data_IF_556161558085
#
_entry.id   IF_556161558085
#
_cell.length_a   1.000
_cell.length_b   1.000
_cell.length_c   1.000
_cell.angle_alpha   90.00
_cell.angle_beta   90.00
_cell.angle_gamma   90.00
#
_symmetry.space_group_name_H-M   'P 1'
#
loop_
_entity.id
_entity.type
_entity.pdbx_description
1 polymer ?
#
# COMPACT_ATOMS: atom_id res chain seq x y z
N UNK A 1 -27.09 37.21 -36.72
CA UNK A 1 -27.27 36.80 -37.96
C UNK A 1 -26.34 37.16 -38.49
N UNK A 2 -25.57 36.14 -39.28
CA UNK A 2 -25.76 35.21 -39.85
C UNK A 2 -24.79 34.16 -39.85
N UNK A 3 -25.12 32.93 -39.82
CA UNK A 3 -24.61 31.46 -40.05
C UNK A 3 -24.09 31.33 -41.16
N UNK A 4 -22.62 31.10 -41.45
CA UNK A 4 -22.05 30.28 -42.32
C UNK A 4 -21.91 28.47 -42.43
N UNK A 5 -23.14 28.07 -42.90
CA UNK A 5 -23.04 26.97 -43.45
C UNK A 5 -22.75 26.95 -44.75
N UNK A 6 -21.82 25.73 -45.31
CA UNK A 6 -22.19 26.02 -46.74
C UNK A 6 -21.86 24.12 -46.45
N UNK A 7 -22.19 23.11 -46.99
CA UNK A 7 -22.62 22.12 -48.31
C UNK A 7 -21.84 21.32 -48.51
N UNK A 8 -22.32 20.12 -48.02
CA UNK A 8 -21.91 18.91 -48.78
C UNK A 8 -22.34 18.77 -50.32
N UNK A 9 -21.29 18.12 -50.96
CA UNK A 9 -21.58 17.40 -52.16
C UNK A 9 -21.18 16.20 -52.23
N UNK A 10 -21.51 14.78 -52.99
CA UNK A 10 -21.29 13.57 -52.73
C UNK A 10 -20.35 13.35 -54.20
N UNK A 11 -19.38 12.50 -53.93
CA UNK A 11 -18.60 11.69 -55.14
C UNK A 11 -18.81 10.17 -54.45
N UNK A 12 -20.14 9.35 -55.64
CA UNK A 12 -19.70 7.56 -55.47
C UNK A 12 -18.48 7.43 -55.83
N UNK A 13 -18.09 5.59 -55.48
CA UNK A 13 -17.34 5.14 -56.59
C UNK A 13 -16.33 4.55 -56.50
N UNK A 14 -16.41 3.25 -55.36
CA UNK A 14 -15.95 2.01 -56.13
C UNK A 14 -14.12 2.08 -56.31
N UNK A 15 -13.50 1.51 -55.16
CA UNK A 15 -12.49 0.26 -55.51
C UNK A 15 -12.59 -0.70 -54.04
N UNK A 16 -12.82 -1.74 -54.21
CA UNK A 16 -12.52 -3.13 -53.44
C UNK A 16 -10.90 -3.12 -53.72
N UNK A 17 -10.55 -2.96 -52.59
CA UNK A 17 -9.05 -4.04 -52.77
C UNK A 17 -9.25 -5.35 -51.52
N UNK A 18 -8.70 -6.29 -51.58
CA UNK A 18 -8.63 -7.32 -51.06
C UNK A 18 -7.52 -7.03 -49.98
N UNK A 19 -8.05 -6.65 -48.36
CA UNK A 19 -7.12 -6.79 -47.35
C UNK A 19 -6.73 -8.21 -47.51
N UNK A 20 -5.55 -8.00 -47.50
CA UNK A 20 -4.68 -9.39 -47.66
C UNK A 20 -4.85 -9.34 -45.68
N UNK A 21 -5.20 -10.29 -44.84
CA UNK A 21 -5.02 -10.55 -43.59
C UNK A 21 -3.42 -10.65 -43.36
N UNK A 22 -2.37 -10.04 -43.27
CA UNK A 22 -1.16 -10.36 -42.76
C UNK A 22 -1.64 -11.23 -41.26
N UNK A 23 -1.27 -12.44 -40.87
CA UNK A 23 -1.09 -13.43 -39.92
C UNK A 23 -0.61 -12.73 -38.63
N UNK A 24 -1.28 -12.16 -37.66
CA UNK A 24 -1.00 -11.87 -36.24
C UNK A 24 0.01 -13.00 -36.02
N UNK A 25 1.31 -12.75 -35.82
CA UNK A 25 2.15 -13.48 -35.22
C UNK A 25 1.67 -13.05 -33.66
N UNK A 26 1.56 -14.05 -32.95
CA UNK A 26 1.48 -14.60 -31.31
C UNK A 26 2.67 -13.18 -30.68
N UNK A 27 2.28 -12.17 -30.05
CA UNK A 27 2.86 -11.20 -29.38
C UNK A 27 3.38 -12.24 -28.36
N UNK A 28 4.97 -12.34 -28.30
CA UNK A 28 5.46 -13.50 -27.30
C UNK A 28 5.04 -13.06 -26.83
N UNK A 29 4.52 -13.91 -25.45
CA UNK A 29 3.85 -13.50 -23.88
C UNK A 29 5.10 -13.07 -23.43
N UNK A 30 5.38 -12.04 -22.45
CA UNK A 30 6.27 -11.47 -21.67
C UNK A 30 6.77 -12.53 -20.87
N UNK A 31 8.14 -13.25 -20.76
CA UNK A 31 8.72 -13.84 -19.98
C UNK A 31 8.14 -13.60 -18.61
N UNK A 32 7.59 -15.02 -17.97
CA UNK A 32 7.15 -14.80 -16.67
C UNK A 32 8.77 -13.93 -16.17
N UNK A 33 7.98 -13.02 -15.26
CA UNK A 33 9.25 -12.24 -14.52
C UNK A 33 9.16 -12.84 -13.41
N UNK A 34 10.55 -13.45 -13.38
CA UNK A 34 10.93 -14.39 -11.86
C UNK A 34 11.32 -13.60 -10.87
N UNK A 35 10.54 -13.14 -10.31
CA UNK A 35 10.93 -12.61 -9.10
C UNK A 35 11.29 -13.67 -7.84
N UNK A 36 12.89 -13.99 -8.22
CA UNK A 36 13.56 -14.41 -7.33
C UNK A 36 13.16 -13.84 -5.70
N UNK A 37 12.36 -14.78 -5.09
CA UNK A 37 12.06 -14.62 -4.07
C UNK A 37 13.34 -14.80 -2.75
N UNK A 38 13.71 -13.63 -3.24
CA UNK A 38 14.67 -13.89 -1.96
C UNK A 38 13.59 -13.74 -0.66
N UNK A 39 13.79 -14.93 -0.04
CA UNK A 39 12.96 -15.39 1.26
C UNK A 39 13.57 -13.30 1.63
N UNK A 40 12.44 -12.29 2.14
CA UNK A 40 12.71 -11.31 2.97
C UNK A 40 12.73 -12.11 4.51
N UNK A 41 14.13 -12.36 4.54
CA UNK A 41 14.44 -13.40 5.78
C UNK A 41 14.52 -11.75 6.48
N UNK A 42 13.96 -11.95 8.01
CA UNK A 42 13.31 -10.60 8.82
C UNK A 42 14.39 -10.74 9.13
N UNK A 43 15.51 -10.23 9.02
CA UNK A 43 16.27 -9.28 9.24
C UNK A 43 16.43 -7.86 8.84
N UNK A 44 15.81 -7.72 10.78
CA UNK A 44 15.38 -6.79 11.68
C UNK A 44 15.85 -5.39 11.58
N UNK A 45 16.81 -5.12 10.65
CA UNK A 45 18.40 -4.20 10.21
C UNK A 45 17.39 -2.93 9.53
N UNK A 46 16.24 -3.91 8.79
CA UNK A 46 15.70 -2.62 7.25
C UNK A 46 14.70 -1.79 7.67
N UNK A 47 14.33 -1.84 9.21
CA UNK A 47 12.92 -0.94 9.91
C UNK A 47 13.88 -0.30 11.38
N UNK A 48 15.27 0.09 10.86
CA UNK A 48 15.80 0.94 12.24
C UNK A 48 16.23 2.27 11.59
N UNK A 49 15.93 2.74 12.80
CA UNK A 49 16.25 4.87 13.05
C UNK A 49 16.80 4.83 13.87
N UNK A 50 17.69 6.02 14.00
CA UNK A 50 18.39 6.21 14.80
C UNK A 50 20.22 5.69 14.48
N UNK A 51 20.67 6.02 13.34
CA UNK A 51 22.31 5.07 13.13
C UNK A 51 21.88 3.71 12.89
N UNK A 52 20.73 3.29 12.36
CA UNK A 52 20.35 1.76 12.28
C UNK A 52 20.81 1.10 13.82
N UNK A 53 20.30 1.85 15.02
CA UNK A 53 20.52 1.10 16.63
C UNK A 53 19.38 0.79 16.60
N UNK A 54 18.27 1.94 16.47
CA UNK A 54 16.94 1.08 17.50
C UNK A 54 15.59 0.95 16.31
N UNK A 55 14.70 -0.28 16.71
CA UNK A 55 13.92 -0.90 15.54
C UNK A 55 12.56 0.38 15.69
N UNK A 56 11.82 1.05 14.49
CA UNK A 56 11.34 1.86 14.40
C UNK A 56 10.35 2.16 15.25
N UNK A 57 9.45 0.56 15.75
CA UNK A 57 8.51 0.53 16.76
C UNK A 57 8.80 0.90 18.09
N UNK A 58 10.09 1.07 18.69
CA UNK A 58 10.37 1.80 19.80
C UNK A 58 11.52 3.07 19.73
N UNK A 59 11.14 3.55 18.66
CA UNK A 59 12.17 4.98 18.57
C UNK A 59 10.39 5.85 18.09
N UNK A 60 9.59 5.39 17.67
CA UNK A 60 8.42 6.20 17.28
C UNK A 60 7.78 6.59 18.64
N UNK A 61 7.47 6.23 19.17
CA UNK A 61 6.78 6.79 20.93
C UNK A 61 7.76 7.60 21.19
N UNK A 62 8.64 7.50 21.47
CA UNK A 62 10.09 8.24 22.05
C UNK A 62 10.32 9.63 21.68
N UNK A 63 9.78 9.63 20.20
CA UNK A 63 9.93 10.98 18.65
C UNK A 63 8.91 11.67 18.87
N UNK A 64 7.44 10.53 19.37
CA UNK A 64 6.14 11.33 20.09
C UNK A 64 6.38 12.05 20.96
N UNK A 65 6.97 11.65 22.00
CA UNK A 65 7.03 12.45 23.30
C UNK A 65 8.38 13.44 23.57
N UNK A 66 9.47 13.06 22.99
CA UNK A 66 10.35 14.51 22.53
C UNK A 66 9.59 15.66 22.24
N UNK A 67 9.02 15.06 21.15
CA UNK A 67 8.28 16.52 20.43
C UNK A 67 7.07 17.09 21.05
N UNK A 68 6.39 16.13 21.74
CA UNK A 68 5.31 17.06 22.87
C UNK A 68 6.16 18.00 24.36
N UNK A 69 7.20 17.54 24.45
CA UNK A 69 7.96 17.88 25.20
C UNK A 69 8.89 19.37 24.80
N UNK A 70 9.27 19.17 23.56
CA UNK A 70 10.13 20.54 22.81
C UNK A 70 8.43 21.35 22.72
N UNK A 71 7.40 21.34 21.98
CA UNK A 71 6.14 21.69 21.57
C UNK A 71 6.21 22.43 23.16
N UNK A 72 6.18 22.19 24.41
CA UNK A 72 5.24 22.28 25.63
C UNK A 72 6.92 23.40 26.18
N UNK A 73 7.94 23.21 26.06
CA UNK A 73 8.95 23.91 26.35
C UNK A 73 9.04 25.74 25.75
N UNK A 74 8.69 25.36 24.29
CA UNK A 74 8.31 26.43 23.24
C UNK A 74 6.87 27.32 23.46
N UNK A 75 6.02 26.25 24.53
CA UNK A 75 4.76 27.13 25.11
C UNK A 75 4.93 27.91 25.97
N UNK A 76 5.60 27.57 26.89
CA UNK A 76 5.85 28.07 27.95
C UNK A 76 6.17 29.97 27.90
N UNK A 77 7.30 29.88 27.31
CA UNK A 77 7.75 31.69 27.07
C UNK A 77 6.41 31.97 26.32
N UNK A 78 5.59 31.89 25.14
CA UNK A 78 4.73 32.27 25.11
C UNK A 78 3.53 32.84 25.74
N UNK A 79 3.32 31.32 26.26
CA UNK A 79 1.82 31.87 27.31
C UNK A 79 2.55 33.09 28.63
N UNK A 80 3.97 33.23 28.62
CA UNK A 80 4.18 34.48 29.91
C UNK A 80 4.28 36.08 28.84
N UNK A 81 4.19 36.07 27.59
CA UNK A 81 4.30 37.22 26.71
C UNK A 81 3.04 37.38 26.20
N UNK A 82 2.35 36.66 25.78
CA UNK A 82 1.30 36.96 24.77
C UNK A 82 -0.10 37.46 24.60
N UNK A 83 -1.06 37.64 24.18
CA UNK A 83 -2.46 37.96 24.51
C UNK A 83 -3.07 36.87 24.68
N UNK A 84 -4.39 36.98 25.14
CA UNK A 84 -5.14 35.79 24.94
C UNK A 84 -5.81 34.96 23.88
N UNK A 85 -5.84 35.45 22.77
CA UNK A 85 -5.72 35.00 21.43
C UNK A 85 -5.09 33.91 21.02
N UNK A 86 -3.38 34.69 21.40
CA UNK A 86 -2.59 34.12 21.27
C UNK A 86 -2.41 32.61 21.71
N UNK A 87 -2.83 32.54 22.99
CA UNK A 87 -2.39 31.65 24.12
C UNK A 87 -3.42 30.73 23.94
N UNK A 88 -4.82 30.96 23.76
CA UNK A 88 -5.39 29.88 23.23
C UNK A 88 -5.60 29.13 21.70
N UNK A 89 -4.84 30.27 20.88
CA UNK A 89 -4.21 29.21 19.64
C UNK A 89 -2.90 28.59 19.39
N UNK A 90 -2.21 28.74 20.41
CA UNK A 90 -0.71 27.69 21.10
C UNK A 90 -1.50 26.19 21.59
N UNK A 91 -2.64 26.79 22.43
CA UNK A 91 -2.74 25.55 23.32
C UNK A 91 -3.50 24.84 22.11
N UNK A 92 -4.44 25.20 21.34
CA UNK A 92 -5.06 24.29 20.41
C UNK A 92 -3.83 23.80 19.44
N UNK A 93 -3.10 24.01 19.14
CA UNK A 93 -1.83 23.88 17.63
C UNK A 93 -0.85 22.84 18.81
N UNK A 94 -0.86 22.85 19.78
CA UNK A 94 0.09 21.58 20.89
C UNK A 94 -1.30 20.69 21.14
N UNK A 95 -2.36 21.07 21.52
CA UNK A 95 -3.56 19.51 21.42
C UNK A 95 -3.59 18.79 20.07
N UNK A 96 -3.67 19.61 18.43
CA UNK A 96 -3.44 19.11 17.56
C UNK A 96 -2.20 18.06 17.19
N UNK A 97 -1.10 18.50 17.91
CA UNK A 97 0.47 18.07 17.69
C UNK A 97 0.54 16.63 18.54
N UNK A 98 -0.29 16.83 20.02
CA UNK A 98 -0.75 15.62 20.57
C UNK A 98 -1.17 14.68 19.98
N UNK A 99 -2.70 14.83 19.46
CA UNK A 99 -3.21 13.99 18.69
C UNK A 99 -2.90 13.34 17.90
N UNK A 100 -2.25 14.04 16.75
CA UNK A 100 -1.80 13.56 15.54
C UNK A 100 -0.56 12.26 15.84
N UNK A 101 0.02 12.96 16.98
CA UNK A 101 1.22 12.03 17.34
C UNK A 101 0.05 10.49 17.52
N UNK A 102 -0.49 10.70 18.98
CA UNK A 102 -1.45 9.50 19.18
C UNK A 102 -1.87 9.13 18.02
N UNK A 103 -2.43 9.47 17.04
CA UNK A 103 -2.74 8.60 15.30
C UNK A 103 -1.88 8.39 15.18
N UNK A 104 -0.41 8.60 15.05
CA UNK A 104 0.47 8.38 14.69
C UNK A 104 0.96 6.57 15.15
N UNK A 105 0.92 6.72 16.30
CA UNK A 105 0.90 5.51 17.31
C UNK A 105 0.05 4.65 17.14
N UNK A 106 -1.01 4.98 17.16
CA UNK A 106 -2.19 3.94 17.33
C UNK A 106 -2.42 3.48 15.87
N UNK A 107 -1.73 4.30 14.65
CA UNK A 107 -1.45 3.75 13.39
C UNK A 107 -0.79 2.56 13.26
N UNK A 108 0.42 2.98 13.82
CA UNK A 108 1.52 1.73 14.10
C UNK A 108 1.16 0.05 14.73
N UNK A 109 0.09 0.86 15.46
CA UNK A 109 -0.11 -0.77 16.08
C UNK A 109 -1.20 -1.17 15.76
N UNK A 110 -1.94 -0.24 14.78
CA UNK A 110 -2.99 -1.32 14.20
C UNK A 110 -2.38 -1.49 12.67
N UNK A 111 -1.68 -1.46 11.97
CA UNK A 111 -0.98 -1.14 10.68
C UNK A 111 -1.76 -0.74 9.91
N UNK A 112 -2.28 0.41 9.95
CA UNK A 112 -3.43 1.05 9.39
C UNK A 112 -2.82 2.55 9.13
N UNK A 113 -2.29 2.48 7.17
CA UNK A 113 -1.16 3.68 6.99
C UNK A 113 -2.41 4.90 7.12
N UNK A 114 -3.65 4.70 6.97
CA UNK A 114 -4.22 5.96 7.24
C UNK A 114 -4.65 6.63 8.34
N UNK A 115 -4.01 6.19 9.29
CA UNK A 115 -3.82 6.90 10.68
C UNK A 115 -2.34 7.88 10.71
N UNK A 116 -1.39 7.73 9.83
CA UNK A 116 -0.24 8.47 9.84
C UNK A 116 -0.51 9.54 8.47
N UNK A 117 -1.48 9.17 7.63
CA UNK A 117 -1.54 10.44 7.32
C UNK A 117 -1.41 11.99 7.67
N UNK A 118 -2.56 12.06 8.64
CA UNK A 118 -2.89 13.22 9.46
C UNK A 118 -1.24 13.92 10.04
N UNK A 119 -0.61 12.56 10.43
CA UNK A 119 0.83 12.92 11.41
C UNK A 119 2.06 13.37 10.14
N UNK A 120 2.09 12.79 9.11
CA UNK A 120 2.78 13.04 7.74
C UNK A 120 2.10 14.68 7.28
N UNK A 121 0.90 15.06 6.91
CA UNK A 121 0.83 16.14 6.44
C UNK A 121 1.28 17.39 7.66
N UNK A 122 0.81 17.10 9.40
CA UNK A 122 0.73 18.16 10.06
C UNK A 122 2.94 18.20 10.30
N UNK A 123 3.24 17.34 10.15
CA UNK A 123 4.82 17.28 10.14
C UNK A 123 5.51 18.42 8.54
N UNK A 124 4.67 17.67 7.68
CA UNK A 124 5.47 18.54 6.54
C UNK A 124 4.56 20.08 6.28
N UNK A 125 3.87 20.26 7.17
CA UNK A 125 3.46 21.82 6.90
C UNK A 125 3.93 22.43 8.36
N UNK A 126 4.81 21.75 9.10
CA UNK A 126 5.55 22.68 10.37
C UNK A 126 6.71 22.75 9.67
N UNK A 127 7.23 21.91 9.14
CA UNK A 127 8.69 21.86 8.08
C UNK A 127 8.54 23.28 7.62
N UNK A 128 7.77 23.22 6.85
CA UNK A 128 7.80 24.24 5.87
C UNK A 128 7.13 25.65 6.74
N UNK A 129 6.08 26.02 7.26
CA UNK A 129 6.42 26.98 8.35
C UNK A 129 7.94 27.50 9.19
N UNK A 130 8.34 26.80 9.34
CA UNK A 130 9.26 26.59 10.11
C UNK A 130 10.30 27.10 9.79
N UNK A 131 10.52 26.52 8.55
CA UNK A 131 11.35 26.57 7.42
C UNK A 131 11.40 28.55 6.68
N UNK A 132 10.47 28.62 6.40
CA UNK A 132 9.82 30.19 6.44
C UNK A 132 9.79 30.86 7.21
N UNK A 133 9.57 31.20 8.12
CA UNK A 133 10.38 31.40 9.44
C UNK A 133 11.36 31.81 10.01
N UNK A 134 12.16 30.68 9.63
CA UNK A 134 13.78 30.78 9.80
C UNK A 134 14.47 31.34 8.79
N UNK A 135 14.17 31.74 7.46
CA UNK A 135 14.47 32.37 6.23
C UNK A 135 13.94 33.98 6.43
N UNK A 136 12.52 34.09 7.23
CA UNK A 136 12.24 35.46 7.75
C UNK A 136 13.05 36.22 8.66
N UNK A 137 13.47 35.36 9.14
CA UNK A 137 14.61 35.97 10.78
C UNK A 137 15.70 36.19 9.86
N UNK A 138 16.40 35.53 8.92
CA UNK A 138 17.91 35.28 8.59
C UNK A 138 17.37 36.98 7.72
N UNK A 139 16.30 37.02 6.67
CA UNK A 139 16.36 38.39 6.13
C UNK A 139 16.31 39.25 6.68
N UNK A 140 15.64 39.50 8.31
CA UNK A 140 16.10 40.48 9.04
C UNK A 140 17.22 41.06 9.39
N UNK A 141 17.86 39.95 9.99
CA UNK A 141 19.13 39.61 10.48
C UNK A 141 20.28 40.72 9.29
N UNK A 142 19.85 40.23 8.17
CA UNK A 142 21.06 41.06 6.66
C UNK A 142 20.43 42.75 7.07
N UNK A 143 18.97 42.81 6.97
CA UNK A 143 18.53 44.25 7.11
C UNK A 143 19.00 45.19 7.97
N UNK A 144 18.71 44.63 9.29
CA UNK A 144 19.14 45.43 10.44
C UNK A 144 20.19 44.98 10.70
N UNK A 145 21.54 46.26 10.92
CA UNK A 145 22.86 45.91 11.15
C UNK A 145 22.99 45.71 12.83
N UNK A 146 21.97 44.48 13.43
CA UNK A 146 21.75 45.10 14.43
C UNK A 146 23.16 44.23 15.16
N UNK A 147 23.56 44.59 16.62
CA UNK A 147 24.49 43.82 17.43
C UNK A 147 23.95 42.86 17.96
N UNK A 148 24.13 41.51 17.14
CA UNK A 148 24.13 39.95 18.12
C UNK A 148 24.54 40.07 19.25
N UNK A 149 23.67 39.98 19.84
CA UNK A 149 24.08 39.56 21.24
C UNK A 149 23.89 38.33 21.26
N UNK A 150 24.50 37.42 22.44
CA UNK A 150 24.28 36.15 22.69
C UNK A 150 23.20 35.89 22.89
N UNK A 151 22.37 36.58 23.02
CA UNK A 151 20.77 35.49 23.33
C UNK A 151 19.96 35.79 21.96
N UNK A 152 20.52 36.57 21.34
CA UNK A 152 19.74 35.99 19.64
C UNK A 152 20.68 35.39 18.93
N UNK A 153 21.57 35.17 19.23
CA UNK A 153 22.53 33.61 18.30
C UNK A 153 21.79 32.11 18.96
N UNK A 154 22.00 32.51 20.45
CA UNK A 154 21.37 31.22 21.30
C UNK A 154 19.67 31.13 20.33
N UNK A 155 18.44 31.72 20.71
CA UNK A 155 17.45 31.70 20.32
C UNK A 155 17.74 31.10 18.62
N UNK A 156 18.29 31.32 17.39
CA UNK A 156 18.77 30.99 16.19
C UNK A 156 19.12 29.86 16.42
N UNK A 157 19.99 29.15 16.95
CA UNK A 157 20.57 27.76 17.16
C UNK A 157 19.20 26.90 17.60
N UNK A 158 18.79 27.42 18.62
CA UNK A 158 17.79 26.37 18.85
C UNK A 158 16.18 26.12 17.81
N UNK A 159 16.51 27.14 17.43
CA UNK A 159 15.14 27.48 16.37
C UNK A 159 15.85 26.34 14.97
N UNK A 160 16.80 26.52 14.57
CA UNK A 160 18.19 25.58 13.97
C UNK A 160 17.17 23.80 14.27
N UNK A 161 17.94 24.07 15.41
CA UNK A 161 17.98 22.58 16.07
C UNK A 161 16.74 22.02 16.19
N UNK A 162 15.63 22.68 16.22
CA UNK A 162 14.31 22.59 16.60
C UNK A 162 13.61 21.91 14.70
N UNK A 163 14.41 22.62 13.81
CA UNK A 163 14.09 22.34 12.39
C UNK A 163 14.52 20.71 12.12
N UNK A 164 16.02 20.75 12.41
CA UNK A 164 16.27 19.55 12.22
C UNK A 164 15.69 18.61 12.53
N UNK A 165 15.56 18.54 14.16
CA UNK A 165 14.57 17.77 14.52
C UNK A 165 13.11 17.58 13.80
N UNK A 166 12.86 18.31 13.75
CA UNK A 166 11.29 18.21 12.55
C UNK A 166 11.57 17.58 11.36
N UNK A 167 12.77 17.99 10.83
CA UNK A 167 12.96 16.79 9.54
C UNK A 167 13.61 15.20 9.69
N UNK A 168 13.98 15.44 11.05
CA UNK A 168 13.85 13.61 11.37
C UNK A 168 12.84 13.43 11.72
N UNK A 169 12.16 13.96 12.68
CA UNK A 169 10.58 13.62 13.03
C UNK A 169 9.83 12.87 11.51
N UNK A 170 10.15 14.26 10.62
CA UNK A 170 9.23 14.06 9.57
C UNK A 170 9.61 12.59 8.21
N UNK A 171 11.53 12.58 8.78
CA UNK A 171 11.57 11.39 8.30
C UNK A 171 11.05 9.85 8.71
N UNK A 172 11.70 9.85 10.16
CA UNK A 172 11.08 8.81 10.93
C UNK A 172 9.35 8.33 9.94
N UNK A 173 8.59 9.28 10.44
CA UNK A 173 6.88 9.09 10.16
C UNK A 173 7.26 8.71 8.48
N UNK A 174 7.77 9.18 7.62
CA UNK A 174 7.71 8.45 6.22
C UNK A 174 7.98 7.06 6.05
N UNK A 175 9.46 6.64 7.26
CA UNK A 175 9.80 5.15 7.02
C UNK A 175 8.50 4.54 7.92
N UNK A 176 7.96 5.09 9.06
CA UNK A 176 6.68 4.04 9.80
C UNK A 176 5.59 3.89 8.40
N UNK A 177 5.38 4.75 7.50
CA UNK A 177 4.53 4.58 6.63
C UNK A 177 4.78 3.63 5.89
N UNK A 178 6.11 3.82 5.19
CA UNK A 178 7.20 2.39 4.18
C UNK A 178 6.79 1.03 4.86
N UNK A 179 7.24 1.00 6.24
CA UNK A 179 7.11 -0.39 7.25
C UNK A 179 5.52 -0.67 7.06
N UNK A 180 4.28 -0.35 7.88
CA UNK A 180 2.99 -0.55 7.21
C UNK A 180 2.61 -0.76 5.75
N UNK A 181 3.03 -0.34 4.78
CA UNK A 181 2.73 -0.78 3.66
C UNK A 181 3.23 -2.10 3.61
N UNK A 182 5.06 -1.75 3.78
CA UNK A 182 5.32 -3.53 3.40
C UNK A 182 4.36 -4.75 4.30
N UNK A 183 4.21 -4.35 5.59
CA UNK A 183 3.76 -5.62 6.28
C UNK A 183 2.46 -5.94 5.63
N UNK A 184 1.42 -4.61 5.38
CA UNK A 184 0.47 -4.72 5.22
C UNK A 184 0.32 -5.75 3.58
N UNK A 185 1.17 -5.10 2.77
CA UNK A 185 1.49 -6.05 1.35
C UNK A 185 1.96 -7.41 1.16
N UNK A 186 2.75 -7.79 2.32
CA UNK A 186 2.96 -8.87 2.59
C UNK A 186 2.32 -9.73 3.31
N UNK A 187 0.77 -9.60 4.43
CA UNK A 187 0.17 -9.67 4.61
C UNK A 187 -0.91 -10.38 3.47
N UNK A 188 -1.39 -9.18 2.61
CA UNK A 188 -2.05 -9.15 1.40
C UNK A 188 -1.78 -10.49 0.21
N UNK A 189 -0.53 -10.70 -0.14
CA UNK A 189 0.56 -11.79 -0.56
C UNK A 189 0.06 -12.57 -0.05
N UNK A 190 0.49 -13.12 1.44
CA UNK A 190 -0.23 -14.34 2.07
C UNK A 190 -1.12 -14.78 1.90
N UNK A 191 -2.22 -13.85 2.10
CA UNK A 191 -3.78 -14.15 1.63
C UNK A 191 -4.27 -14.90 0.68
N UNK A 192 -3.77 -13.91 -0.41
CA UNK A 192 -3.43 -14.03 -2.10
C UNK A 192 -3.53 -15.87 -2.43
N UNK A 193 -2.26 -16.12 -1.60
CA UNK A 193 -1.31 -17.55 -1.58
C UNK A 193 -2.61 -18.66 -1.03
N UNK A 194 -2.87 -18.16 0.11
CA UNK A 194 -3.91 -18.98 0.72
C UNK A 194 -5.33 -19.52 0.36
N UNK A 195 -5.79 -18.37 -0.36
CA UNK A 195 -7.21 -18.17 -1.00
C UNK A 195 -6.63 -19.13 -2.50
N UNK A 196 -5.70 -19.34 -3.09
CA UNK A 196 -5.48 -19.46 -4.74
C UNK A 196 -5.11 -21.09 -3.90
N UNK A 197 -4.82 -21.21 -2.72
CA UNK A 197 -4.19 -23.18 -2.81
C UNK A 197 -5.59 -23.54 -2.38
N UNK A 198 -6.31 -23.06 -1.27
CA UNK A 198 -7.96 -24.00 -1.09
C UNK A 198 -8.97 -24.05 -2.26
N UNK A 199 -8.72 -22.47 -3.30
CA UNK A 199 -9.44 -22.90 -4.64
C UNK A 199 -8.87 -24.09 -5.47
N UNK A 200 -7.70 -23.98 -5.76
CA UNK A 200 -6.59 -25.12 -6.39
C UNK A 200 -7.32 -26.53 -5.67
N UNK A 201 -6.92 -27.02 -4.13
CA UNK A 201 -8.06 -27.90 -4.08
C UNK A 201 -9.13 -28.15 -3.92
N UNK A 202 -9.71 -27.22 -4.45
CA UNK A 202 -11.15 -27.66 -4.23
C UNK A 202 -10.97 -28.06 -5.49
N UNK A 203 -10.64 -27.69 -6.43
CA UNK A 203 -10.88 -28.07 -8.05
C UNK A 203 -10.70 -29.17 -8.22
N UNK A 204 -9.19 -29.28 -7.21
CA UNK A 204 -8.52 -30.84 -7.63
C UNK A 204 -9.65 -31.94 -6.93
N UNK A 205 -10.37 -31.53 -5.92
CA UNK A 205 -11.49 -32.50 -5.47
C UNK A 205 -12.70 -32.90 -6.33
N UNK A 206 -12.78 -31.37 -6.42
CA UNK A 206 -13.94 -31.55 -7.59
C UNK A 206 -13.55 -32.54 -9.29
N UNK A 207 -12.47 -32.30 -9.68
CA UNK A 207 -12.06 -33.37 -10.20
C UNK A 207 -11.99 -34.47 -10.21
N UNK A 208 -11.25 -34.80 -8.89
CA UNK A 208 -11.50 -36.12 -8.42
C UNK A 208 -13.26 -36.80 -8.29
N UNK A 209 -13.57 -36.28 -7.68
CA UNK A 209 -14.99 -36.65 -7.29
C UNK A 209 -15.79 -36.75 -8.79
N UNK A 210 -15.61 -36.18 -10.11
CA UNK A 210 -15.97 -36.02 -11.45
C UNK A 210 -15.53 -37.37 -12.08
N UNK A 211 -14.09 -37.72 -12.03
CA UNK A 211 -13.45 -38.73 -12.19
C UNK A 211 -14.07 -40.57 -10.73
N UNK A 212 -14.34 -40.30 -10.05
CA UNK A 212 -14.93 -41.61 -9.86
C UNK A 212 -16.38 -41.74 -10.12
N UNK A 213 -17.01 -41.01 -10.42
CA UNK A 213 -18.07 -41.01 -11.17
C UNK A 213 -18.71 -41.71 -12.22
N UNK A 214 -17.39 -40.98 -12.81
CA UNK A 214 -17.42 -41.76 -14.49
C UNK A 214 -16.79 -43.36 -14.28
N UNK A 215 -15.84 -43.86 -13.57
CA UNK A 215 -15.33 -45.22 -13.29
C UNK A 215 -16.48 -45.43 -12.88
N UNK A 216 -17.62 -45.37 -11.72
CA UNK A 216 -18.37 -45.92 -11.64
C UNK A 216 -19.59 -46.02 -12.74
N UNK A 217 -19.78 -44.97 -13.08
CA UNK A 217 -20.61 -45.57 -14.71
C UNK A 217 -20.25 -46.57 -16.01
N UNK A 218 -18.92 -46.40 -15.84
CA UNK A 218 -18.08 -47.66 -16.59
C UNK A 218 -18.42 -48.89 -16.56
N UNK A 219 -18.12 -49.48 -14.75
CA UNK A 219 -18.01 -50.31 -14.15
C UNK A 219 -19.66 -50.63 -14.23
N UNK A 220 -20.45 -49.62 -14.32
CA UNK A 220 -22.23 -50.42 -14.48
C UNK A 220 -22.67 -51.07 -16.00
N UNK A 221 -22.05 -50.10 -16.58
CA UNK A 221 -22.14 -50.15 -18.13
C UNK A 221 -21.52 -51.52 -18.72
N UNK A 222 -20.31 -52.14 -17.74
CA UNK A 222 -19.52 -53.47 -18.19
C UNK A 222 -20.15 -54.39 -17.44
N UNK A 223 -21.07 -54.47 -16.08
CA UNK A 223 -21.48 -55.73 -15.29
C UNK A 223 -23.01 -55.63 -16.00
N UNK A 224 -23.48 -54.75 -16.30
CA UNK A 224 -25.18 -54.69 -17.45
C UNK A 224 -24.50 -55.18 -18.64
N UNK A 225 -23.29 -55.59 -19.47
CA UNK A 225 -22.85 -56.03 -20.67
C UNK A 225 -22.81 -57.73 -20.13
N UNK A 226 -22.16 -57.89 -19.19
CA UNK A 226 -21.78 -58.94 -18.92
C UNK A 226 -22.97 -59.87 -18.51
N UNK A 227 -23.94 -59.00 -17.94
CA UNK A 227 -25.11 -60.16 -17.50
C UNK A 227 -25.86 -60.20 -18.88
N UNK A 228 -25.80 -59.30 -19.34
CA UNK A 228 -26.80 -59.58 -20.84
C UNK A 228 -25.95 -61.03 -21.95
N UNK A 229 -24.81 -61.00 -21.50
CA UNK A 229 -23.74 -61.86 -22.32
C UNK A 229 -24.07 -63.12 -22.04
N UNK A 230 -24.24 -62.90 -20.45
CA UNK A 230 -24.48 -64.41 -19.48
C UNK A 230 -26.09 -65.04 -19.73
N UNK A 231 -27.09 -63.63 -20.14
CA UNK A 231 -28.13 -64.52 -20.55
C UNK A 231 -28.46 -65.26 -22.22
N UNK A 232 -27.36 -64.84 -22.69
CA UNK A 232 -27.70 -65.22 -24.65
C UNK A 232 -27.43 -66.79 -24.61
N UNK A 233 -26.11 -66.72 -23.69
CA UNK A 233 -25.16 -68.06 -22.84
C UNK A 233 -26.06 -69.23 -23.00
N UNK A 234 -26.90 -68.75 -21.66
CA UNK A 234 -28.35 -70.04 -21.69
C UNK A 234 -29.04 -70.39 -22.08
N UNK A 235 -29.51 -69.70 -22.75
CA UNK A 235 -30.58 -69.61 -24.25
C UNK A 235 -30.16 -70.35 -25.31
N UNK A 236 -28.72 -70.32 -25.69
CA UNK A 236 -28.46 -70.90 -26.83
C UNK A 236 -28.09 -72.44 -26.21
N UNK A 237 -27.42 -72.97 -24.78
CA UNK A 237 -27.22 -74.34 -24.64
C UNK A 237 -28.72 -74.73 -24.50
N UNK A 238 -29.25 -74.50 -24.26
CA UNK A 238 -31.10 -74.89 -24.07
C UNK A 238 -31.51 -75.10 -25.29
N UNK A 239 -31.06 -74.73 -26.42
CA UNK A 239 -31.47 -75.03 -27.96
C UNK A 239 -30.72 -76.18 -28.65
N UNK A 240 -29.58 -76.82 -27.86
CA UNK A 240 -28.65 -77.67 -28.68
C UNK A 240 -29.09 -78.98 -27.80
N UNK A 241 -29.72 -79.37 -26.26
CA UNK A 241 -30.37 -80.41 -25.64
C UNK A 241 -31.76 -81.14 -26.50
N UNK A 242 -32.14 -80.10 -27.46
CA UNK A 242 -33.48 -80.82 -28.11
C UNK A 242 -33.44 -81.18 -29.44
N UNK A 243 -32.33 -80.82 -29.81
CA UNK A 243 -32.29 -82.20 -31.50
C UNK A 243 -31.49 -83.49 -30.84
#
# INVERSE_FOLDING_TARGET
>A
MSSNESDRQPSEGSHRRHSDEEPLLASPSPPPITYTHKKLQDDGTLYRVCMDSIHLVHAVPLFIIIKCVLYLILLIPLVSKSSSLVIAFSIFTWILVALTGLTLYAGLIMEKYVLIIPSLFVSFLTVFLLSLHTFVKFLQLTSLREELTRVHIMGNVFQFLFLIFEMYYLYTVSRTFVYICDVRMNKDIHDRRRKHTIVKGRVVEAERKFTIIYEMDDDISHASLEDFRMEKYGQKKKRIDHV
#
